data_IF_192903718982
#
_entry.id   IF_192903718982
#
_cell.length_a   1.000
_cell.length_b   1.000
_cell.length_c   1.000
_cell.angle_alpha   90.00
_cell.angle_beta   90.00
_cell.angle_gamma   90.00
#
_symmetry.space_group_name_H-M   'P 1'
#
loop_
_entity.id
_entity.type
_entity.pdbx_description
1 polymer ?
#
# COMPACT_ATOMS: atom_id res chain seq x y z
N UNK A 1 22.96 12.46 26.71
CA UNK A 1 22.51 11.47 26.69
C UNK A 1 22.93 10.47 25.65
N UNK A 2 23.94 10.25 25.40
CA UNK A 2 24.79 9.16 24.48
C UNK A 2 25.07 7.90 24.69
N UNK A 3 25.90 7.92 26.32
CA UNK A 3 26.67 6.67 26.30
C UNK A 3 26.03 5.54 27.14
N UNK A 4 24.31 5.36 27.36
CA UNK A 4 23.73 4.56 27.99
C UNK A 4 23.00 3.54 27.44
N UNK A 5 23.37 2.98 25.78
CA UNK A 5 22.82 2.22 24.97
C UNK A 5 23.97 1.39 25.02
N UNK A 6 24.91 1.51 24.77
CA UNK A 6 26.28 0.93 24.40
C UNK A 6 26.44 -0.40 25.50
N UNK A 7 26.44 0.11 26.95
CA UNK A 7 26.94 -0.68 28.05
C UNK A 7 26.05 -2.23 28.30
N UNK A 8 24.48 -1.76 27.41
CA UNK A 8 23.50 -3.05 27.77
C UNK A 8 23.45 -3.89 26.77
N UNK A 9 23.81 -3.48 25.45
CA UNK A 9 24.35 -4.32 24.65
C UNK A 9 25.34 -5.30 24.96
N UNK A 10 26.21 -4.63 25.39
CA UNK A 10 27.36 -5.44 25.41
C UNK A 10 27.31 -6.60 26.55
N UNK A 11 26.69 -6.42 27.16
CA UNK A 11 25.95 -7.32 28.30
C UNK A 11 25.62 -8.12 28.28
N UNK A 12 24.45 -8.16 27.38
CA UNK A 12 23.38 -9.11 26.79
C UNK A 12 24.30 -9.82 25.61
N UNK A 13 24.90 -9.51 25.16
CA UNK A 13 25.97 -10.09 23.93
C UNK A 13 26.83 -11.30 24.87
N UNK A 14 27.10 -10.52 25.68
CA UNK A 14 28.00 -11.91 27.01
C UNK A 14 27.53 -12.66 27.32
N UNK A 15 26.57 -12.27 27.94
CA UNK A 15 25.24 -13.35 28.25
C UNK A 15 24.83 -14.48 27.63
N UNK A 16 24.66 -14.29 25.97
CA UNK A 16 24.59 -15.15 25.32
C UNK A 16 25.26 -16.21 24.75
N UNK A 17 26.76 -15.72 24.76
CA UNK A 17 27.94 -16.44 24.40
C UNK A 17 28.59 -17.39 25.68
N UNK A 18 28.06 -17.14 26.92
CA UNK A 18 28.45 -17.97 27.88
C UNK A 18 27.21 -18.66 28.14
N UNK A 19 25.99 -18.77 27.52
CA UNK A 19 24.57 -20.07 27.69
C UNK A 19 25.00 -21.27 27.08
N UNK A 20 25.90 -20.57 26.09
CA UNK A 20 25.87 -21.68 25.16
C UNK A 20 27.09 -22.95 25.31
N UNK A 21 28.13 -22.50 25.58
CA UNK A 21 29.01 -23.50 26.72
C UNK A 21 29.25 -24.38 27.68
N UNK A 22 28.11 -24.36 28.20
CA UNK A 22 27.16 -25.25 29.19
C UNK A 22 26.07 -26.64 29.02
N UNK A 23 26.31 -27.04 27.91
CA UNK A 23 25.43 -27.95 28.01
C UNK A 23 26.38 -28.87 27.48
N UNK A 24 26.86 -30.14 28.38
CA UNK A 24 27.28 -31.90 27.83
C UNK A 24 27.17 -32.07 26.91
N UNK A 25 27.52 -32.43 25.75
CA UNK A 25 27.68 -32.85 24.25
C UNK A 25 27.11 -34.22 24.06
N UNK A 26 25.99 -34.72 24.96
CA UNK A 26 25.25 -35.72 24.76
C UNK A 26 23.66 -36.24 24.29
N UNK A 27 23.28 -34.72 24.41
CA UNK A 27 21.62 -34.82 24.17
C UNK A 27 21.34 -33.75 23.19
N UNK A 28 21.42 -34.28 21.71
CA UNK A 28 21.00 -34.10 20.31
C UNK A 28 19.75 -35.42 20.34
N UNK A 29 19.35 -35.32 21.25
CA UNK A 29 17.63 -36.52 20.45
C UNK A 29 17.25 -35.66 19.57
N UNK A 30 16.53 -36.49 18.51
CA UNK A 30 16.08 -35.87 17.51
C UNK A 30 14.64 -35.19 17.41
N UNK A 31 14.96 -33.48 17.74
CA UNK A 31 14.22 -32.61 17.23
C UNK A 31 14.06 -32.68 16.07
N UNK A 32 12.79 -33.09 15.94
CA UNK A 32 12.09 -32.78 14.68
C UNK A 32 11.52 -31.59 14.70
N UNK A 33 12.72 -30.06 13.95
CA UNK A 33 12.47 -28.81 13.61
C UNK A 33 11.20 -28.82 12.59
N UNK A 34 10.30 -28.70 13.05
CA UNK A 34 8.92 -28.99 12.37
C UNK A 34 9.32 -28.26 10.94
N UNK A 35 8.66 -28.74 10.03
CA UNK A 35 8.88 -27.97 8.64
C UNK A 35 9.15 -26.67 8.69
N UNK A 36 9.28 -25.60 8.20
CA UNK A 36 9.59 -24.34 8.59
C UNK A 36 8.42 -23.84 8.02
N UNK A 37 7.42 -23.26 8.73
CA UNK A 37 6.16 -22.23 8.35
C UNK A 37 6.81 -21.62 7.75
N UNK A 38 6.58 -21.98 6.12
CA UNK A 38 6.67 -20.64 4.69
C UNK A 38 6.25 -19.44 5.24
N UNK A 39 6.83 -18.77 6.13
CA UNK A 39 6.37 -17.20 5.87
C UNK A 39 6.53 -17.02 4.95
N UNK A 40 5.23 -16.87 4.53
CA UNK A 40 4.60 -15.74 3.01
C UNK A 40 4.49 -14.55 4.09
N UNK A 41 6.18 -13.60 3.84
CA UNK A 41 5.67 -12.40 4.06
C UNK A 41 4.06 -11.57 3.43
N UNK A 42 3.54 -11.62 4.42
CA UNK A 42 2.00 -11.35 3.56
C UNK A 42 2.12 -9.69 2.54
N UNK A 43 2.44 -10.12 1.20
CA UNK A 43 2.57 -9.34 0.26
C UNK A 43 1.30 -8.26 0.33
N UNK A 44 1.72 -6.92 0.09
CA UNK A 44 0.57 -6.21 0.10
C UNK A 44 -0.06 -5.88 -1.02
N UNK A 45 -1.62 -5.67 -0.83
CA UNK A 45 -2.42 -5.92 -2.13
C UNK A 45 -2.35 -4.41 -2.94
N UNK A 46 -1.76 -4.19 -3.76
CA UNK A 46 -1.97 -3.20 -4.62
C UNK A 46 -2.68 -3.01 -5.59
N UNK A 47 -4.09 -3.66 -5.51
CA UNK A 47 -4.92 -3.16 -6.34
C UNK A 47 -5.64 -2.36 -5.76
N UNK A 48 -6.46 -1.54 -6.98
CA UNK A 48 -7.23 -0.35 -6.81
C UNK A 48 -8.60 -1.18 -6.40
N UNK A 49 -9.34 -0.95 -5.60
CA UNK A 49 -10.51 -1.82 -5.59
C UNK A 49 -11.60 -0.28 -5.17
N UNK A 50 -12.23 -0.40 -6.23
CA UNK A 50 -13.54 0.66 -6.50
C UNK A 50 -14.78 0.34 -6.95
N UNK A 51 -15.72 -0.04 -6.20
CA UNK A 51 -17.13 -0.08 -6.39
C UNK A 51 -17.24 -1.38 -7.25
N UNK A 52 -16.76 -2.55 -7.04
CA UNK A 52 -16.78 -3.65 -7.47
C UNK A 52 -15.17 -3.86 -8.57
N UNK A 53 -15.23 -2.76 -9.19
CA UNK A 53 -13.54 -3.02 -9.60
C UNK A 53 -12.96 -3.69 -8.58
N UNK A 54 -11.51 -4.16 -9.26
CA UNK A 54 -10.59 -4.30 -8.89
C UNK A 54 -9.25 -4.78 -9.59
N UNK A 55 -8.32 -3.80 -9.81
CA UNK A 55 -6.97 -4.53 -10.99
C UNK A 55 -5.68 -3.91 -10.32
N UNK A 56 -4.61 -4.15 -10.66
CA UNK A 56 -3.70 -3.64 -10.48
C UNK A 56 -3.03 -2.48 -11.47
N UNK A 57 -3.04 -0.97 -11.48
CA UNK A 57 -3.42 -0.36 -12.28
C UNK A 57 -1.56 -0.15 -13.14
N UNK A 58 -0.84 -0.73 -12.33
CA UNK A 58 0.53 -0.53 -13.20
C UNK A 58 0.94 -2.44 -14.14
N UNK A 59 -0.12 -3.38 -14.12
CA UNK A 59 0.14 -4.64 -14.91
C UNK A 59 -1.38 -4.47 -15.65
N UNK A 60 -2.36 -4.38 -14.96
CA UNK A 60 -3.83 -4.26 -16.32
C UNK A 60 -4.59 -2.76 -16.42
N UNK A 61 -5.10 -2.78 -17.56
CA UNK A 61 -5.85 -1.52 -17.29
C UNK A 61 -7.65 -2.55 -16.77
N UNK A 62 -8.28 -1.77 -16.19
CA UNK A 62 -10.04 -2.38 -15.64
C UNK A 62 -10.66 -2.71 -17.08
N UNK A 63 -11.51 -3.41 -17.27
CA UNK A 63 -12.55 -3.53 -17.81
C UNK A 63 -13.93 -2.67 -17.70
N UNK A 64 -13.38 -1.08 -18.74
CA UNK A 64 -14.53 -0.02 -18.50
C UNK A 64 -15.01 -0.15 -20.18
N UNK A 65 -15.93 -0.20 -20.37
CA UNK A 65 -16.70 -0.09 -21.59
C UNK A 65 -16.70 1.81 -22.18
N UNK A 66 -16.00 1.79 -23.30
CA UNK A 66 -16.16 2.84 -23.69
C UNK A 66 -17.41 4.37 -23.45
N UNK A 67 -18.20 3.97 -23.30
CA UNK A 67 -19.17 4.96 -23.07
C UNK A 67 -19.55 5.44 -22.05
N UNK A 68 -18.39 4.51 -21.05
CA UNK A 68 -18.50 4.95 -19.97
C UNK A 68 -17.11 5.50 -19.17
N UNK A 69 -16.42 5.91 -20.37
CA UNK A 69 -14.99 6.20 -20.12
C UNK A 69 -15.29 8.04 -20.27
N UNK A 70 -14.30 9.01 -19.47
CA UNK A 70 -14.95 9.94 -19.95
C UNK A 70 -13.94 10.50 -21.08
N UNK A 71 -14.57 11.48 -21.70
CA UNK A 71 -14.00 11.87 -23.21
C UNK A 71 -12.75 12.93 -22.87
N UNK A 72 -12.84 13.60 -21.57
CA UNK A 72 -11.64 13.98 -21.23
C UNK A 72 -11.65 14.23 -19.78
N UNK A 73 -10.45 14.27 -19.21
CA UNK A 73 -10.34 14.33 -17.44
C UNK A 73 -11.56 15.23 -17.09
N UNK A 74 -11.80 15.51 -15.99
CA UNK A 74 -13.09 16.06 -15.46
C UNK A 74 -12.76 16.80 -14.01
N UNK A 75 -11.49 16.79 -13.40
CA UNK A 75 -11.24 16.94 -12.41
C UNK A 75 -10.74 16.15 -11.00
N UNK A 76 -11.61 14.43 -11.12
CA UNK A 76 -12.19 13.68 -10.42
C UNK A 76 -10.70 12.26 -10.92
N UNK A 77 -9.71 12.30 -9.42
CA UNK A 77 -8.92 11.60 -10.01
C UNK A 77 -8.70 10.34 -8.89
N UNK A 78 -8.10 8.95 -9.00
CA UNK A 78 -7.76 8.38 -8.41
C UNK A 78 -6.33 8.37 -7.69
N UNK A 79 -5.47 8.46 -7.01
CA UNK A 79 -4.67 8.66 -6.18
C UNK A 79 -3.87 7.60 -5.65
N UNK A 80 -2.86 6.58 -5.79
CA UNK A 80 -2.95 5.39 -5.47
C UNK A 80 -1.00 5.39 -4.54
N UNK A 81 -0.84 5.60 -3.69
CA UNK A 81 0.19 5.54 -2.65
C UNK A 81 1.28 3.96 -2.79
N UNK A 82 2.52 3.72 -2.61
CA UNK A 82 2.96 3.17 -2.72
C UNK A 82 3.04 1.52 -1.07
N UNK A 83 2.17 2.43 -0.44
CA UNK A 83 1.95 1.43 0.98
C UNK A 83 1.21 2.62 1.85
N UNK A 84 1.11 1.99 2.76
CA UNK A 84 0.01 2.80 4.07
C UNK A 84 0.78 4.24 4.31
N UNK A 85 -0.48 4.79 4.04
CA UNK A 85 -0.68 6.20 3.81
C UNK A 85 -0.10 7.10 5.32
N UNK A 86 1.05 7.94 5.00
CA UNK A 86 1.56 8.02 6.12
C UNK A 86 0.55 10.02 6.30
N UNK A 87 0.63 10.44 7.37
CA UNK A 87 -0.49 11.86 7.58
C UNK A 87 0.39 12.46 6.78
N UNK A 88 1.98 12.79 6.69
CA UNK A 88 2.64 13.80 6.37
C UNK A 88 1.83 14.22 4.50
N UNK A 89 2.04 12.83 3.71
CA UNK A 89 1.93 12.49 2.62
C UNK A 89 0.26 12.95 2.30
N UNK A 90 -0.56 12.89 2.91
CA UNK A 90 -2.20 13.24 2.66
C UNK A 90 -1.69 15.10 2.52
N UNK A 91 -1.33 15.68 3.80
CA UNK A 91 -0.87 17.08 4.04
C UNK A 91 -0.16 17.77 2.84
N UNK A 92 0.93 17.39 2.37
CA UNK A 92 1.82 17.43 1.05
C UNK A 92 1.07 17.10 -0.27
N UNK A 93 -0.30 16.55 -0.74
CA UNK A 93 -0.98 16.38 -1.66
C UNK A 93 -2.14 17.74 -1.50
N UNK A 94 -2.50 17.98 -0.22
CA UNK A 94 -3.21 18.88 -0.29
C UNK A 94 -2.72 20.26 -0.20
N UNK A 95 -1.65 20.81 0.56
CA UNK A 95 -0.72 21.98 0.29
C UNK A 95 -0.58 21.90 -1.31
N UNK A 96 -0.41 20.75 -2.15
CA UNK A 96 -0.19 21.10 -3.57
C UNK A 96 -1.11 21.62 -4.69
N UNK A 97 -2.66 21.87 -3.62
CA UNK A 97 -3.52 22.23 -4.22
C UNK A 97 -4.72 21.54 -4.44
N UNK A 98 -4.51 20.16 -4.25
CA UNK A 98 -5.70 18.66 -4.17
C UNK A 98 -6.68 19.01 -2.97
N UNK A 99 -7.82 18.39 -3.45
CA UNK A 99 -8.44 18.54 -2.44
C UNK A 99 -9.12 16.30 -2.67
N UNK A 100 -9.10 15.95 -0.96
CA UNK A 100 -8.99 14.46 -0.94
C UNK A 100 -10.25 14.42 -0.79
N UNK A 101 -10.95 13.95 -1.27
CA UNK A 101 -12.83 14.04 -0.92
C UNK A 101 -13.08 12.43 0.08
N UNK A 102 -12.38 11.23 -0.07
CA UNK A 102 -12.32 10.49 0.48
C UNK A 102 -11.47 9.23 0.04
N UNK A 103 -11.65 8.26 1.20
CA UNK A 103 -10.42 7.22 0.86
C UNK A 103 -10.94 6.01 -0.07
N UNK A 104 -10.09 5.17 -0.90
CA UNK A 104 -10.36 4.10 -1.72
C UNK A 104 -9.35 3.02 -1.31
N UNK A 105 -10.05 1.78 -0.51
CA UNK A 105 -9.38 0.38 -0.37
C UNK A 105 -8.01 0.55 -0.99
N UNK A 106 -6.94 0.01 -0.31
CA UNK A 106 -4.97 -0.66 -0.81
C UNK A 106 -4.65 0.93 -0.92
N UNK A 107 -4.32 1.72 -0.33
CA UNK A 107 -3.85 3.18 -0.50
C UNK A 107 -4.28 3.89 -1.44
N UNK A 108 -5.78 4.39 -1.36
CA UNK A 108 -5.54 4.95 -2.45
C UNK A 108 -6.71 6.48 -2.13
N UNK A 109 -6.46 7.04 -2.90
CA UNK A 109 -8.02 8.54 -2.39
C UNK A 109 -8.60 8.94 -3.84
N UNK A 110 -9.29 9.31 -3.71
CA UNK A 110 -10.76 10.08 -4.83
C UNK A 110 -10.27 11.40 -4.03
N UNK A 111 -9.83 12.05 -4.95
CA UNK A 111 -8.82 13.29 -5.27
C UNK A 111 -9.56 14.56 -6.69
N UNK A 112 -9.85 15.60 -5.59
CA UNK A 112 -10.44 16.37 -6.69
C UNK A 112 -9.07 17.70 -7.07
N UNK A 113 -8.06 17.85 -8.37
CA UNK A 113 -7.37 18.51 -8.84
C UNK A 113 -7.48 19.02 -10.30
N UNK A 114 -6.46 20.30 -10.31
CA UNK A 114 -6.33 20.53 -11.99
C UNK A 114 -5.20 19.64 -12.41
N UNK A 115 -5.11 19.59 -13.70
CA UNK A 115 -4.24 18.88 -14.57
C UNK A 115 -2.59 18.93 -14.28
N UNK A 116 -2.40 20.51 -13.80
CA UNK A 116 -1.13 21.05 -13.55
C UNK A 116 -0.54 20.44 -12.33
N UNK A 117 -2.06 20.57 -11.10
CA UNK A 117 -1.30 19.76 -9.86
C UNK A 117 -1.43 18.21 -9.85
N UNK A 118 -1.73 17.39 -11.08
CA UNK A 118 -1.53 16.21 -10.96
C UNK A 118 -0.22 15.94 -11.55
N UNK A 119 0.25 16.69 -12.60
CA UNK A 119 1.54 16.60 -13.11
C UNK A 119 2.17 16.69 -11.88
N UNK A 120 2.40 17.66 -10.57
CA UNK A 120 2.98 18.22 -9.53
C UNK A 120 3.19 16.77 -8.72
N UNK A 121 1.74 16.21 -8.44
CA UNK A 121 1.61 14.64 -7.48
C UNK A 121 2.45 13.74 -8.15
N UNK A 122 1.92 13.61 -9.01
CA UNK A 122 2.61 12.73 -10.09
C UNK A 122 4.08 12.29 -10.05
N UNK A 123 4.92 13.40 -9.83
CA UNK A 123 6.47 13.38 -8.82
C UNK A 123 6.61 13.26 -7.66
N UNK A 124 5.40 12.60 -6.82
CA UNK A 124 6.27 12.17 -5.62
C UNK A 124 6.81 10.79 -5.60
N UNK A 125 7.33 10.95 -4.65
CA UNK A 125 7.80 9.33 -4.96
C UNK A 125 7.44 8.30 -4.11
N UNK A 126 6.16 8.66 -3.14
CA UNK A 126 5.44 7.64 -2.74
C UNK A 126 3.75 7.41 -3.74
N UNK A 127 4.00 8.45 -4.24
CA UNK A 127 2.70 8.44 -5.40
C UNK A 127 2.70 6.97 -6.64
N UNK A 128 2.10 6.12 -6.62
CA UNK A 128 2.40 5.04 -7.62
C UNK A 128 1.75 5.04 -9.03
N UNK A 129 0.63 5.39 -8.46
CA UNK A 129 -0.30 5.37 -9.60
C UNK A 129 -1.75 6.73 -9.42
N UNK A 130 -1.64 7.59 -10.85
CA UNK A 130 -2.74 8.21 -10.68
C UNK A 130 -3.38 8.04 -12.28
N UNK A 131 -4.85 7.49 -12.12
CA UNK A 131 -5.82 7.40 -12.86
C UNK A 131 -7.18 8.68 -13.27
N UNK A 132 -7.87 8.45 -13.86
CA UNK A 132 -9.09 9.33 -13.97
C UNK A 132 -9.88 8.56 -13.12
N UNK A 133 -10.89 9.41 -12.23
CA UNK A 133 -11.61 8.99 -12.09
C UNK A 133 -13.30 8.48 -12.55
N UNK A 134 -13.47 7.35 -13.63
CA UNK A 134 -14.00 7.72 -14.83
C UNK A 134 -15.83 7.43 -13.99
N UNK A 135 -16.90 7.56 -15.19
CA UNK A 135 -18.26 7.41 -14.49
C UNK A 135 -18.23 5.69 -14.36
N UNK A 136 -18.08 4.91 -15.12
CA UNK A 136 -17.76 3.29 -14.37
C UNK A 136 -17.85 2.93 -12.96
N UNK A 137 -16.92 3.92 -12.42
CA UNK A 137 -16.42 3.33 -11.01
C UNK A 137 -17.85 3.84 -10.09
N UNK A 138 -18.80 5.13 -10.29
CA UNK A 138 -19.61 5.78 -9.92
C UNK A 138 -21.08 4.76 -9.58
N UNK A 139 -20.94 4.16 -10.59
CA UNK A 139 -22.27 3.05 -11.02
C UNK A 139 -21.50 1.41 -10.45
N UNK A 140 -20.38 1.00 -10.73
CA UNK A 140 -20.02 0.18 -10.21
C UNK A 140 -20.11 -1.16 -11.23
N UNK A 141 -19.11 -2.48 -11.03
CA UNK A 141 -19.57 -3.58 -11.76
C UNK A 141 -20.80 -3.94 -11.96
N UNK A 142 -21.75 -4.28 -11.11
CA UNK A 142 -22.77 -4.72 -11.48
C UNK A 142 -24.32 -3.79 -11.99
N UNK A 143 -23.79 -2.39 -12.17
CA UNK A 143 -24.73 -1.55 -12.61
C UNK A 143 -25.31 -1.43 -14.09
N UNK A 144 -24.71 -3.02 -14.95
CA UNK A 144 -25.26 -3.43 -16.10
C UNK A 144 -26.11 -4.25 -15.87
N UNK A 145 -26.92 -4.98 -14.42
CA UNK A 145 -28.01 -5.50 -14.00
C UNK A 145 -28.82 -4.58 -13.30
N UNK A 146 -29.57 -4.04 -13.21
CA UNK A 146 -30.90 -3.53 -12.38
C UNK A 146 -31.77 -2.84 -13.44
N UNK A 147 -32.58 -3.20 -14.20
CA UNK A 147 -34.08 -3.04 -13.96
C UNK A 147 -34.20 -3.74 -15.23
N UNK A 148 -34.93 -5.11 -14.77
CA UNK A 148 -36.57 -5.65 -14.08
C UNK A 148 -37.34 -5.21 -15.10
#
# INVERSE_FOLDING_TARGET
>A
MMDMIGKNICRILAVLIAVVFLLPAGMIGSMNFGEAAVETSPSLDMRVMVNGYSFDPLKEEPNILPEMKLSSPNGYFIVQMNGPILQEWREEIEAKGATIHGYIPNFAYLVFMTSETKAKINGLSYVRWIGNYEPAYKVGVNGVTGAV
#
